data_IF_156293914502
#
_entry.id   IF_156293914502
#
_cell.length_a   1.000
_cell.length_b   1.000
_cell.length_c   1.000
_cell.angle_alpha   90.00
_cell.angle_beta   90.00
_cell.angle_gamma   90.00
#
_symmetry.space_group_name_H-M   'P 1'
#
loop_
_entity.id
_entity.type
_entity.pdbx_description
1 polymer ?
#
# COMPACT_ATOMS: atom_id res chain seq x y z
N UNK A 1 -6.97 42.06 2.35
CA UNK A 1 -7.80 40.92 2.38
C UNK A 1 -6.52 40.06 2.41
N UNK A 2 -6.26 39.72 3.66
CA UNK A 2 -5.71 38.50 3.91
C UNK A 2 -6.22 37.24 3.82
N UNK A 3 -5.31 36.45 2.73
CA UNK A 3 -5.75 35.19 2.18
C UNK A 3 -5.61 33.82 3.47
N UNK A 4 -6.26 33.32 3.84
CA UNK A 4 -6.29 32.30 5.01
C UNK A 4 -5.55 31.48 4.13
N UNK A 5 -3.91 31.72 4.18
CA UNK A 5 -2.91 30.31 3.93
C UNK A 5 -3.39 29.12 4.70
N UNK A 6 -3.67 28.09 4.57
CA UNK A 6 -3.76 27.01 5.10
C UNK A 6 -2.70 26.40 5.67
N UNK A 7 -1.85 26.58 6.96
CA UNK A 7 -0.44 26.04 7.56
C UNK A 7 -1.09 24.60 7.78
N UNK A 8 -0.77 23.94 6.31
CA UNK A 8 -0.93 22.30 6.75
C UNK A 8 0.26 22.12 7.27
N UNK A 9 0.97 22.09 8.49
CA UNK A 9 1.83 21.41 9.35
C UNK A 9 0.78 20.43 9.28
N UNK A 10 1.61 18.89 8.81
CA UNK A 10 1.28 17.80 9.33
C UNK A 10 0.10 17.04 8.33
N UNK A 11 -0.01 15.88 7.93
CA UNK A 11 -0.57 15.39 7.58
C UNK A 11 0.21 13.97 7.14
N UNK A 12 0.14 13.29 8.24
CA UNK A 12 -0.90 12.30 8.98
C UNK A 12 -1.28 11.56 7.80
N UNK A 13 -1.23 10.32 7.43
CA UNK A 13 -2.00 9.35 7.13
C UNK A 13 -3.11 9.49 6.50
N UNK A 14 -3.10 10.63 5.26
CA UNK A 14 -4.21 10.68 4.68
C UNK A 14 -4.41 9.48 3.62
N UNK A 15 -5.51 8.48 3.68
CA UNK A 15 -5.70 7.20 2.65
C UNK A 15 -5.56 7.87 1.26
N UNK A 16 -4.99 7.00 0.81
CA UNK A 16 -4.65 7.50 -0.87
C UNK A 16 -5.27 7.26 -1.78
N UNK A 17 -5.30 8.33 -2.80
CA UNK A 17 -6.38 8.65 -3.83
C UNK A 17 -5.97 8.07 -5.14
N UNK A 18 -4.92 7.20 -4.93
CA UNK A 18 -4.42 6.65 -6.60
C UNK A 18 -3.56 5.17 -6.25
N UNK A 19 -3.63 4.15 -6.91
CA UNK A 19 -3.30 2.88 -7.21
C UNK A 19 -1.99 2.85 -6.76
N UNK A 20 -1.49 3.56 -6.90
CA UNK A 20 -0.05 3.51 -6.60
C UNK A 20 0.21 4.06 -5.59
N UNK A 21 -0.21 5.31 -4.83
CA UNK A 21 -0.05 5.61 -3.61
C UNK A 21 -0.59 5.00 -3.11
N UNK A 22 -1.48 3.90 -2.89
CA UNK A 22 -2.50 3.18 -2.15
C UNK A 22 -1.27 1.84 -1.82
N UNK A 23 -0.44 1.42 -3.05
CA UNK A 23 0.57 0.23 -2.93
C UNK A 23 1.51 0.91 -2.43
N UNK A 24 2.39 1.67 -1.71
CA UNK A 24 3.06 2.74 -0.87
C UNK A 24 2.95 2.95 -0.12
N UNK A 25 1.63 3.21 0.30
CA UNK A 25 0.91 3.25 1.86
C UNK A 25 1.05 1.73 2.40
N UNK A 26 0.37 1.06 1.40
CA UNK A 26 0.27 -0.50 2.16
C UNK A 26 1.59 -0.97 2.31
N UNK A 27 2.76 -1.14 1.49
CA UNK A 27 4.46 -1.71 1.58
C UNK A 27 4.49 -0.93 3.34
N UNK A 28 4.22 0.32 3.73
CA UNK A 28 4.37 0.80 5.05
C UNK A 28 3.43 0.22 5.82
N UNK A 29 2.49 -0.05 5.69
CA UNK A 29 1.34 -0.77 6.25
C UNK A 29 1.54 -2.14 7.14
N UNK A 30 2.16 -2.51 5.79
CA UNK A 30 2.74 -4.01 6.07
C UNK A 30 3.78 -4.55 6.06
N UNK A 31 5.42 -3.82 6.67
CA UNK A 31 6.63 -4.19 6.62
C UNK A 31 7.09 -5.20 6.19
N UNK A 32 8.07 -5.54 5.71
CA UNK A 32 8.86 -7.09 5.75
C UNK A 32 8.82 -7.34 7.56
N UNK A 33 8.86 -8.34 7.27
CA UNK A 33 8.72 -9.59 8.54
C UNK A 33 9.54 -9.62 9.57
N UNK A 34 9.83 -9.18 10.60
CA UNK A 34 10.83 -9.40 11.60
C UNK A 34 10.47 -10.06 12.60
N UNK A 35 10.20 -11.16 13.06
CA UNK A 35 9.90 -12.08 14.06
C UNK A 35 10.70 -11.64 15.63
N UNK A 36 9.96 -11.38 16.21
CA UNK A 36 10.75 -11.02 17.97
C UNK A 36 10.85 -12.02 18.40
N UNK A 37 11.56 -12.56 19.51
CA UNK A 37 11.03 -13.19 20.87
C UNK A 37 9.60 -12.84 21.66
N UNK A 38 8.97 -14.03 22.04
CA UNK A 38 7.65 -13.47 22.80
C UNK A 38 6.67 -13.48 21.75
N UNK A 39 7.01 -13.25 20.34
CA UNK A 39 5.83 -13.25 19.52
C UNK A 39 5.05 -15.01 19.42
N UNK A 40 3.50 -15.14 18.79
CA UNK A 40 3.31 -16.63 18.43
C UNK A 40 3.33 -16.50 17.61
N UNK A 41 3.08 -18.10 17.05
CA UNK A 41 3.28 -18.41 15.38
C UNK A 41 1.85 -17.89 14.75
N UNK A 42 0.65 -17.87 15.11
CA UNK A 42 -0.11 -17.23 15.06
C UNK A 42 -0.28 -15.70 14.08
N UNK A 43 1.03 -14.96 15.21
CA UNK A 43 1.14 -13.37 15.04
C UNK A 43 1.97 -13.25 13.98
N UNK A 44 3.22 -14.21 13.56
CA UNK A 44 3.75 -13.91 12.89
C UNK A 44 3.05 -14.61 11.40
N UNK A 45 2.41 -15.67 11.37
CA UNK A 45 1.91 -15.71 10.16
C UNK A 45 0.45 -14.71 9.71
N UNK A 46 0.03 -14.13 10.50
CA UNK A 46 -0.67 -13.26 9.99
C UNK A 46 0.04 -12.25 9.75
N UNK A 47 0.63 -11.55 9.85
CA UNK A 47 1.64 -10.77 9.49
C UNK A 47 2.16 -11.23 8.07
N UNK A 48 2.60 -12.54 8.04
CA UNK A 48 2.98 -13.17 6.54
C UNK A 48 2.01 -12.57 5.46
N UNK A 49 0.77 -13.48 6.38
CA UNK A 49 -0.26 -13.16 5.14
C UNK A 49 -0.59 -11.79 4.37
N UNK A 50 -0.27 -11.02 5.86
CA UNK A 50 -0.77 -9.45 5.01
C UNK A 50 0.14 -8.72 4.03
N UNK A 51 0.97 -9.38 4.60
CA UNK A 51 2.69 -9.16 3.58
C UNK A 51 2.57 -9.57 1.85
N UNK A 52 1.63 -10.77 2.37
CA UNK A 52 1.66 -11.58 0.76
C UNK A 52 0.34 -11.03 -0.03
N UNK A 53 -0.50 -9.90 0.44
CA UNK A 53 -1.57 -9.59 0.35
C UNK A 53 -1.34 -8.21 -0.77
N UNK A 54 -0.50 -7.81 -0.12
CA UNK A 54 0.50 -6.54 -0.61
C UNK A 54 1.06 -6.81 -1.92
N UNK A 55 1.67 -7.96 -1.76
CA UNK A 55 2.17 -8.08 -2.88
C UNK A 55 1.66 -8.55 -4.08
N UNK A 56 0.32 -9.69 -3.59
CA UNK A 56 -0.34 -10.20 -4.84
C UNK A 56 -1.08 -8.90 -5.31
N UNK A 57 -1.79 -7.69 -4.66
CA UNK A 57 -2.48 -6.90 -5.06
C UNK A 57 -1.32 -5.69 -6.23
N UNK A 58 -0.10 -5.80 -5.55
CA UNK A 58 0.77 -4.98 -6.71
C UNK A 58 1.00 -6.10 -7.85
N UNK A 59 1.33 -7.13 -7.90
CA UNK A 59 1.47 -8.20 -9.21
C UNK A 59 -0.19 -7.67 -10.25
N UNK A 60 -1.04 -7.77 -9.32
CA UNK A 60 -2.19 -8.19 -10.41
C UNK A 60 -2.11 -6.31 -10.60
N UNK A 61 -2.06 -5.18 -10.05
CA UNK A 61 -2.09 -4.22 -10.67
C UNK A 61 -1.14 -3.80 -11.95
N UNK A 62 -0.14 -4.46 -11.76
CA UNK A 62 1.32 -4.08 -12.41
C UNK A 62 0.62 -5.33 -13.80
N UNK A 63 0.40 -6.26 -13.86
CA UNK A 63 -0.42 -7.09 -15.24
C UNK A 63 -1.28 -6.07 -15.55
N UNK A 64 -1.90 -5.75 -14.64
CA UNK A 64 -3.98 -4.78 -16.06
C UNK A 64 -2.83 -3.85 -16.67
N UNK A 65 -1.19 -3.22 -16.09
CA UNK A 65 -0.58 -2.30 -16.94
C UNK A 65 -0.14 -2.73 -18.05
N UNK A 66 -0.34 -3.93 -18.27
CA UNK A 66 0.66 -4.53 -19.42
C UNK A 66 -0.42 -5.00 -20.29
N UNK A 67 -1.49 -5.03 -20.62
CA UNK A 67 -2.80 -5.72 -21.17
C UNK A 67 -2.44 -4.72 -22.65
N UNK A 68 -2.03 -5.15 -23.67
CA UNK A 68 -2.24 -4.67 -24.90
C UNK A 68 -3.59 -3.86 -25.19
N UNK A 69 -3.66 -3.02 -25.61
CA UNK A 69 -5.19 -2.25 -25.95
C UNK A 69 -5.24 -3.07 -27.11
N UNK A 70 -6.80 -4.12 -27.10
CA UNK A 70 -7.47 -4.85 -28.06
C UNK A 70 -7.41 -3.71 -28.91
N UNK A 71 -6.88 -3.73 -30.16
CA UNK A 71 -7.80 -2.97 -31.29
C UNK A 71 -8.59 -3.47 -31.74
N UNK A 72 -10.05 -3.77 -31.52
CA UNK A 72 -10.82 -4.40 -32.30
C UNK A 72 -10.92 -3.64 -33.59
N UNK A 73 -10.65 -4.90 -34.38
CA UNK A 73 -10.72 -4.13 -35.99
C UNK A 73 -12.05 -4.86 -36.50
#
# INVERSE_FOLDING_TARGET
>A
MNRHQPTGHGSRDTFPISIPALLDWLDRACPELSPTPGQTLEEVMFDAGRRDMVRFIRREFERSLQRPDIKEG
#
